data_IF_067978090158
#
_entry.id   IF_067978090158
#
_cell.length_a   1.000
_cell.length_b   1.000
_cell.length_c   1.000
_cell.angle_alpha   90.00
_cell.angle_beta   90.00
_cell.angle_gamma   90.00
#
_symmetry.space_group_name_H-M   'P 1'
#
loop_
_entity.id
_entity.type
_entity.pdbx_description
1 polymer ?
#
# COMPACT_ATOMS: atom_id res chain seq x y z
N UNK A 1 -2.27 -2.17 -30.27
CA UNK A 1 -2.28 -0.82 -29.11
C UNK A 1 -2.39 -1.33 -27.62
N UNK A 2 -1.49 -1.34 -27.41
CA UNK A 2 -1.52 -1.32 -25.67
C UNK A 2 -2.37 -0.49 -24.41
N UNK A 3 -3.04 -0.59 -23.58
CA UNK A 3 -3.66 0.50 -23.37
C UNK A 3 -3.57 0.25 -21.34
N UNK A 4 -4.10 1.68 -20.68
CA UNK A 4 -4.13 1.37 -19.55
C UNK A 4 -5.33 2.35 -18.79
N UNK A 5 -6.29 2.01 -17.64
CA UNK A 5 -7.16 2.24 -17.47
C UNK A 5 -7.13 2.16 -15.84
N UNK A 6 -7.19 3.22 -15.10
CA UNK A 6 -6.95 3.63 -13.75
C UNK A 6 -8.73 2.24 -13.11
N UNK A 7 -9.60 2.29 -13.60
CA UNK A 7 -10.63 1.92 -13.49
C UNK A 7 -11.15 0.32 -13.95
N UNK A 8 -9.73 -0.44 -14.27
CA UNK A 8 -9.38 -1.55 -13.81
C UNK A 8 -8.82 -2.06 -12.92
N UNK A 9 -8.38 -1.00 -12.06
CA UNK A 9 -7.89 -1.45 -11.11
C UNK A 9 -8.91 -1.43 -10.03
N UNK A 10 -7.97 -2.31 -8.53
CA UNK A 10 -8.84 -2.72 -7.53
C UNK A 10 -7.98 -3.03 -6.23
N UNK A 11 -8.15 -2.28 -5.44
CA UNK A 11 -7.78 -2.07 -3.88
C UNK A 11 -9.18 -2.67 -2.71
N UNK A 12 -8.91 -3.32 -2.64
CA UNK A 12 -9.29 -4.10 -0.99
C UNK A 12 -8.32 -4.32 -0.21
N UNK A 13 -9.10 -3.58 1.36
CA UNK A 13 -8.72 -3.81 2.44
C UNK A 13 -9.55 -4.34 3.73
N UNK A 14 -9.19 -5.46 4.21
CA UNK A 14 -9.76 -6.18 4.99
C UNK A 14 -11.22 -6.60 3.98
N UNK A 15 -11.39 -7.43 3.37
CA UNK A 15 -12.53 -7.15 2.13
C UNK A 15 -13.52 -5.83 2.06
N UNK A 16 -13.06 -4.89 2.11
CA UNK A 16 -13.87 -3.80 1.37
C UNK A 16 -13.00 -2.82 0.37
N UNK A 17 -13.92 -2.50 -0.31
CA UNK A 17 -13.01 -1.64 -1.56
C UNK A 17 -13.03 -0.75 -1.36
N UNK A 18 -11.64 -0.06 -1.73
CA UNK A 18 -11.08 1.18 -1.05
C UNK A 18 -12.12 2.02 -2.49
N UNK A 19 -12.52 3.37 -2.17
CA UNK A 19 -13.30 4.14 -3.26
C UNK A 19 -12.82 5.37 -3.35
N UNK A 20 -13.12 6.37 -3.87
CA UNK A 20 -12.91 7.78 -3.65
C UNK A 20 -11.98 7.99 -3.78
N UNK A 21 -10.69 7.85 -4.76
CA UNK A 21 -9.73 8.39 -5.42
C UNK A 21 -9.24 9.41 -5.64
N UNK A 22 -8.44 10.24 -5.19
CA UNK A 22 -7.90 11.36 -5.51
C UNK A 22 -7.32 11.72 -7.31
N UNK A 23 -7.82 12.89 -7.51
CA UNK A 23 -6.82 13.29 -8.72
C UNK A 23 -5.43 13.44 -8.39
N UNK A 24 -4.74 12.42 -9.92
CA UNK A 24 -3.13 12.56 -9.97
C UNK A 24 -2.60 11.14 -10.13
N UNK A 25 -1.28 11.23 -10.45
CA UNK A 25 -0.55 10.27 -11.21
C UNK A 25 -0.18 9.02 -10.12
N UNK A 26 -0.15 9.45 -8.94
CA UNK A 26 0.43 8.70 -8.20
C UNK A 26 -0.83 8.72 -6.85
N UNK A 27 -1.66 8.13 -6.84
CA UNK A 27 -3.21 8.31 -5.88
C UNK A 27 -2.95 6.27 -5.14
N UNK A 28 -2.23 5.35 -6.23
CA UNK A 28 -1.84 4.57 -5.16
C UNK A 28 -0.11 4.09 -5.68
N UNK A 29 0.46 4.20 -4.47
CA UNK A 29 1.73 3.40 -4.53
C UNK A 29 2.23 2.71 -3.60
N UNK A 30 2.96 1.89 -3.86
CA UNK A 30 2.89 0.25 -3.48
C UNK A 30 4.08 -0.23 -3.65
N UNK A 31 5.37 0.04 -2.70
CA UNK A 31 6.82 -0.29 -2.22
C UNK A 31 7.27 -1.30 -1.31
N UNK A 32 8.23 -2.06 -2.15
CA UNK A 32 9.20 -2.23 -0.46
C UNK A 32 9.82 -1.74 0.25
N UNK A 33 10.18 -1.71 1.34
CA UNK A 33 10.73 -0.77 2.40
C UNK A 33 12.23 -0.87 2.18
N UNK A 34 13.00 -2.19 2.17
CA UNK A 34 13.98 -2.85 1.54
C UNK A 34 14.56 -3.14 1.24
N UNK A 35 15.61 -3.50 0.72
CA UNK A 35 16.29 -4.01 -0.69
C UNK A 35 16.30 -5.61 -0.42
N UNK A 36 15.60 -6.02 -1.50
CA UNK A 36 15.79 -7.94 -0.63
C UNK A 36 16.87 -7.99 -1.40
N UNK A 37 18.07 -8.07 -2.37
CA UNK A 37 19.12 -8.62 -1.97
C UNK A 37 20.26 -7.68 -2.29
N UNK A 38 21.00 -7.56 -0.91
CA UNK A 38 22.29 -7.08 -1.41
C UNK A 38 24.00 -7.59 -1.91
N UNK A 39 24.72 -7.07 -2.04
CA UNK A 39 26.02 -7.79 -2.40
C UNK A 39 27.12 -7.21 -1.54
N UNK A 40 28.10 -7.68 -1.98
CA UNK A 40 29.45 -7.69 -0.66
C UNK A 40 30.81 -7.54 -2.17
N UNK A 41 31.55 -7.21 -2.45
CA UNK A 41 32.57 -7.75 -2.94
C UNK A 41 34.04 -7.49 -2.87
N UNK A 42 34.63 -8.76 -2.51
CA UNK A 42 35.86 -9.22 -2.22
C UNK A 42 36.87 -8.11 -2.82
N UNK A 43 38.25 -8.18 -1.75
CA UNK A 43 39.39 -7.76 -2.58
C UNK A 43 39.78 -8.71 -3.62
N UNK A 44 39.86 -10.12 -3.87
CA UNK A 44 40.02 -10.55 -5.34
C UNK A 44 39.07 -10.28 -6.46
N UNK A 45 38.06 -9.90 -6.27
CA UNK A 45 36.82 -9.04 -7.74
C UNK A 45 35.81 -10.48 -7.37
N UNK A 46 35.60 -11.12 -6.34
CA UNK A 46 34.64 -11.98 -6.06
C UNK A 46 33.48 -11.39 -5.16
N UNK A 47 32.23 -11.28 -5.66
CA UNK A 47 31.17 -11.18 -5.43
C UNK A 47 30.16 -11.98 -4.51
N UNK A 48 29.94 -11.54 -3.30
CA UNK A 48 29.25 -12.22 -2.41
C UNK A 48 27.70 -11.76 -2.68
N UNK A 49 26.33 -12.29 -2.46
CA UNK A 49 25.10 -12.04 -2.19
C UNK A 49 24.39 -12.38 -0.84
N UNK A 50 23.46 -11.33 -0.25
CA UNK A 50 22.49 -11.50 0.91
C UNK A 50 21.61 -11.51 0.14
N UNK A 51 20.41 -12.40 0.81
CA UNK A 51 18.77 -12.52 0.50
C UNK A 51 18.54 -12.28 1.73
N UNK A 52 18.22 -10.91 1.59
CA UNK A 52 17.31 -10.69 3.13
C UNK A 52 16.29 -11.65 3.12
N UNK A 53 15.78 -10.96 4.50
CA UNK A 53 14.62 -11.61 4.88
C UNK A 53 13.44 -10.59 5.44
N UNK A 54 13.79 -9.46 5.04
CA UNK A 54 12.55 -8.79 5.22
C UNK A 54 11.93 -8.20 4.39
N UNK A 55 11.02 -8.33 4.12
CA UNK A 55 9.76 -8.71 3.01
C UNK A 55 8.48 -7.26 3.37
N UNK A 56 8.58 -6.47 3.99
CA UNK A 56 7.99 -5.29 4.68
C UNK A 56 7.48 -4.39 3.43
N UNK A 57 6.55 -3.78 3.31
CA UNK A 57 6.35 -2.82 2.44
C UNK A 57 5.40 -1.33 3.22
N UNK A 58 5.48 -0.75 1.94
CA UNK A 58 4.26 0.62 2.41
C UNK A 58 3.47 0.51 1.54
N UNK A 59 2.12 0.66 1.59
CA UNK A 59 1.19 1.09 0.79
C UNK A 59 0.47 2.26 0.96
N UNK A 60 0.84 3.12 0.16
CA UNK A 60 0.29 4.71 0.37
C UNK A 60 -1.04 5.30 -0.94
N UNK A 61 -1.76 5.33 0.13
CA UNK A 61 -3.20 6.05 -0.80
C UNK A 61 -3.79 7.23 -0.84
N UNK A 62 -4.30 8.24 -1.80
CA UNK A 62 -4.14 8.84 -1.87
C UNK A 62 -6.38 9.48 -2.55
N UNK A 63 -6.70 9.63 -0.75
CA UNK A 63 -8.23 9.42 -1.16
C UNK A 63 -9.10 11.47 -1.15
N UNK A 64 -9.70 11.22 -1.74
CA UNK A 64 -11.06 12.74 -2.01
C UNK A 64 -11.11 12.52 -0.10
N UNK A 65 -11.35 14.22 0.01
CA UNK A 65 -11.85 14.36 1.33
C UNK A 65 -13.35 13.80 1.42
N UNK A 66 -13.29 13.79 0.75
CA UNK A 66 -15.24 13.16 0.74
C UNK A 66 -15.82 11.27 0.35
N UNK A 67 -14.16 10.94 0.46
CA UNK A 67 -14.42 9.60 0.40
C UNK A 67 -14.89 8.73 1.43
N UNK A 68 -15.86 8.08 1.47
CA UNK A 68 -16.53 7.04 2.96
C UNK A 68 -15.01 6.29 3.06
N UNK A 69 -14.33 5.89 2.03
CA UNK A 69 -12.94 4.98 2.48
C UNK A 69 -12.10 5.75 3.37
N UNK A 70 -12.64 7.18 3.60
CA UNK A 70 -11.97 7.79 5.04
C UNK A 70 -12.07 7.27 6.61
N UNK A 71 -13.65 7.18 6.40
CA UNK A 71 -14.30 6.67 7.77
C UNK A 71 -13.62 5.41 7.90
N UNK A 72 -13.87 4.10 6.61
CA UNK A 72 -13.25 2.99 7.18
C UNK A 72 -12.29 2.85 7.68
N UNK A 73 -11.07 3.40 7.22
CA UNK A 73 -9.51 3.77 7.58
C UNK A 73 -9.58 4.05 8.78
N UNK A 74 -10.38 5.41 9.22
CA UNK A 74 -10.39 5.53 10.57
C UNK A 74 -10.39 4.62 11.55
N UNK A 75 -11.58 4.05 10.90
CA UNK A 75 -12.49 3.09 12.21
C UNK A 75 -11.25 1.95 12.39
N UNK A 76 -10.34 1.52 11.22
CA UNK A 76 -9.19 0.32 11.61
C UNK A 76 -8.43 0.96 12.26
N UNK A 77 -8.26 2.01 12.24
CA UNK A 77 -6.74 2.86 12.73
C UNK A 77 -7.20 3.52 14.48
N UNK A 78 -8.79 3.43 14.60
CA UNK A 78 -9.04 3.38 16.17
C UNK A 78 -8.88 2.41 16.87
N UNK A 79 -9.19 1.00 15.96
CA UNK A 79 -9.05 -0.35 16.53
C UNK A 79 -7.41 -0.59 16.97
N UNK A 80 -6.88 -0.51 15.87
CA UNK A 80 -5.23 -0.51 16.48
C UNK A 80 -4.79 0.29 17.28
N UNK A 81 -5.36 1.33 17.35
CA UNK A 81 -4.57 2.34 18.83
C UNK A 81 -5.41 1.97 19.93
N UNK A 82 -6.66 1.24 20.13
CA UNK A 82 -6.87 0.50 21.39
C UNK A 82 -6.64 -0.74 21.35
N UNK A 83 -5.45 -0.97 21.95
CA UNK A 83 -4.26 -1.61 22.46
C UNK A 83 -4.93 -3.42 23.01
N UNK A 84 -4.26 -3.84 23.22
CA UNK A 84 -4.42 -5.55 23.27
C UNK A 84 -5.20 -6.29 22.21
N UNK A 85 -6.33 -6.80 22.53
CA UNK A 85 -6.84 -7.93 22.24
C UNK A 85 -7.68 -7.56 20.55
N UNK A 86 -7.88 -5.88 20.60
CA UNK A 86 -8.39 -5.40 19.75
C UNK A 86 -7.66 -5.33 18.58
N UNK A 87 -6.25 -5.20 18.41
CA UNK A 87 -5.49 -5.09 17.37
C UNK A 87 -5.86 -5.88 16.41
N UNK A 88 -6.64 -5.43 15.37
CA UNK A 88 -6.80 -6.63 13.91
C UNK A 88 -5.68 -5.91 12.57
N UNK A 89 -5.04 -6.73 12.36
CA UNK A 89 -3.82 -6.58 11.54
C UNK A 89 -4.77 -6.56 10.04
N UNK A 90 -4.06 -5.56 9.58
CA UNK A 90 -4.57 -4.78 7.90
C UNK A 90 -3.88 -5.44 7.30
N UNK A 91 -5.44 -6.50 6.32
CA UNK A 91 -4.88 -7.20 5.07
C UNK A 91 -4.89 -6.46 3.87
N UNK A 92 -4.00 -6.20 2.23
CA UNK A 92 -4.76 -5.39 1.49
C UNK A 92 -4.11 -6.25 0.66
N UNK A 93 -4.95 -6.21 -0.68
CA UNK A 93 -5.05 -6.45 -1.71
C UNK A 93 -5.21 -5.41 -3.01
N UNK A 94 -4.10 -5.23 -4.04
CA UNK A 94 -4.72 -4.87 -5.42
C UNK A 94 -4.51 -5.25 -6.22
N UNK A 95 -5.20 -4.95 -7.33
CA UNK A 95 -5.15 -5.74 -8.48
C UNK A 95 -5.45 -4.56 -10.11
N UNK A 96 -4.40 -5.17 -10.85
CA UNK A 96 -5.51 -4.30 -12.11
C UNK A 96 -5.70 -5.83 -12.62
N UNK A 97 -7.42 -5.49 -13.13
CA UNK A 97 -7.67 -6.45 -13.93
C UNK A 97 -7.35 -6.64 -15.29
N UNK A 98 -7.22 -6.11 -16.10
CA UNK A 98 -6.65 -5.91 -17.18
C UNK A 98 -5.11 -6.61 -17.62
N UNK A 99 -4.31 -5.97 -16.78
CA UNK A 99 -3.20 -6.41 -16.79
C UNK A 99 -1.99 -7.38 -15.89
N UNK A 100 -3.12 -7.64 -15.23
CA UNK A 100 -3.25 -8.52 -13.68
C UNK A 100 -2.05 -8.26 -12.95
N UNK A 101 -1.48 -7.06 -12.86
CA UNK A 101 -0.50 -6.85 -12.05
C UNK A 101 -1.11 -6.75 -10.25
N UNK A 102 -0.44 -7.49 -9.66
CA UNK A 102 -0.91 -7.99 -8.37
C UNK A 102 0.07 -7.51 -7.01
N UNK A 103 -0.53 -6.89 -5.85
CA UNK A 103 0.34 -6.43 -5.04
C UNK A 103 -1.03 -6.82 -3.55
N UNK A 104 -0.13 -7.96 -2.88
CA UNK A 104 -0.70 -8.34 -2.08
C UNK A 104 0.69 -7.95 -0.08
N UNK A 105 -0.25 -7.46 0.30
CA UNK A 105 -0.02 -6.70 1.88
C UNK A 105 -0.24 -7.58 3.12
N UNK A 106 0.19 -8.28 3.96
CA UNK A 106 -0.45 -8.79 5.14
C UNK A 106 0.22 -8.36 6.60
N UNK A 107 -0.52 -8.39 7.47
CA UNK A 107 -0.21 -7.98 8.86
C UNK A 107 0.27 -6.81 8.80
N UNK A 108 -0.59 -5.61 8.19
CA UNK A 108 -0.30 -4.73 8.03
C UNK A 108 -0.94 -3.42 9.76
N UNK A 109 -0.40 -2.59 9.38
CA UNK A 109 -1.26 -1.25 10.53
C UNK A 109 -0.86 0.19 9.47
N UNK A 110 -1.57 0.73 10.15
CA UNK A 110 -1.77 2.14 10.12
C UNK A 110 -1.29 2.89 10.62
N UNK A 111 -0.17 3.72 9.86
CA UNK A 111 0.59 4.39 10.69
C UNK A 111 0.61 5.49 11.15
N UNK A 112 -0.36 6.35 10.74
CA UNK A 112 -0.95 7.00 11.50
C UNK A 112 -2.32 8.07 10.85
N UNK A 113 -3.06 9.01 11.48
CA UNK A 113 -4.59 9.39 10.99
C UNK A 113 -3.65 9.76 9.86
N UNK A 114 -4.51 9.92 8.71
CA UNK A 114 -4.08 11.26 7.78
C UNK A 114 -3.97 12.55 8.24
N UNK A 115 -3.67 13.20 7.26
CA UNK A 115 -3.66 14.92 7.45
C UNK A 115 -4.63 15.13 7.38
N UNK A 116 -5.23 16.13 8.12
CA UNK A 116 -6.77 17.23 8.05
C UNK A 116 -6.05 18.41 7.63
N UNK A 117 -6.54 19.11 6.00
CA UNK A 117 -5.83 19.84 5.65
C UNK A 117 -7.60 20.13 4.52
N UNK A 118 -7.82 21.97 4.81
CA UNK A 118 -8.90 22.53 4.84
C UNK A 118 -8.89 23.73 3.90
N UNK A 119 -9.54 23.98 2.58
CA UNK A 119 -8.83 25.29 2.32
C UNK A 119 -10.13 25.56 1.15
N UNK A 120 -10.36 26.31 0.41
CA UNK A 120 -11.18 27.16 -0.66
C UNK A 120 -11.47 25.76 -1.71
N UNK A 121 -10.53 24.72 -1.64
CA UNK A 121 -10.73 23.89 -2.76
C UNK A 121 -10.98 22.83 -2.13
N UNK A 122 -11.49 21.49 -2.73
CA UNK A 122 -11.53 20.47 -2.29
C UNK A 122 -9.89 19.46 -2.43
N UNK A 123 -9.41 19.17 -1.01
CA UNK A 123 -8.17 18.32 -0.70
C UNK A 123 -8.20 17.11 -0.78
N UNK A 124 -6.67 16.67 -0.72
CA UNK A 124 -6.72 15.28 -0.89
C UNK A 124 -6.31 14.71 0.50
N UNK A 125 -6.79 13.61 1.27
CA UNK A 125 -6.28 12.56 2.43
C UNK A 125 -5.69 11.70 1.72
N UNK A 126 -4.45 11.52 2.55
CA UNK A 126 -3.28 10.63 2.64
C UNK A 126 -2.95 9.17 3.35
N UNK A 127 -3.33 8.20 3.00
CA UNK A 127 -3.01 7.18 3.96
C UNK A 127 -1.75 6.05 3.84
N UNK A 128 -1.51 5.66 4.66
CA UNK A 128 -0.27 4.71 5.44
C UNK A 128 -0.15 3.58 5.47
N UNK A 129 -0.09 2.65 4.89
CA UNK A 129 -0.59 1.23 4.88
C UNK A 129 0.92 0.70 5.23
N UNK A 130 1.70 0.12 6.80
CA UNK A 130 3.08 -0.43 6.51
C UNK A 130 2.89 -1.91 6.95
N UNK A 131 3.12 -2.87 5.58
CA UNK A 131 3.14 -4.63 5.93
C UNK A 131 4.00 -5.13 6.51
N UNK A 132 3.89 -6.44 6.89
CA UNK A 132 5.25 -7.36 7.55
C UNK A 132 5.41 -7.96 6.31
N UNK A 133 4.70 -8.61 5.44
CA UNK A 133 4.68 -9.05 4.28
C UNK A 133 4.44 -8.33 2.98
N UNK A 134 5.05 -7.75 1.77
CA UNK A 134 4.57 -7.57 0.51
C UNK A 134 4.86 -8.20 -0.32
N UNK A 135 3.85 -9.09 -1.33
CA UNK A 135 4.63 -9.34 -2.56
C UNK A 135 3.79 -8.72 -3.67
N UNK A 136 4.74 -8.51 -4.97
CA UNK A 136 4.43 -8.45 -6.33
C UNK A 136 4.86 -8.70 -6.67
N UNK A 137 3.73 -8.59 -8.20
CA UNK A 137 3.77 -9.41 -9.54
C UNK A 137 3.10 -8.78 -10.29
N UNK A 138 3.49 -8.46 -11.98
CA UNK A 138 3.74 -7.73 -13.07
C UNK A 138 3.20 -8.31 -13.70
N UNK A 139 2.20 -8.25 -14.36
CA UNK A 139 2.14 -8.56 -15.80
C UNK A 139 2.06 -10.17 -15.89
N UNK A 140 0.92 -10.77 -15.15
CA UNK A 140 0.96 -11.70 -15.10
C UNK A 140 0.22 -12.40 -15.97
N UNK A 141 -0.32 -11.59 -17.19
CA UNK A 141 -0.90 -12.02 -18.48
C UNK A 141 -0.35 -11.45 -19.79
#
# INVERSE_FOLDING_TARGET
>A
MKRYSFQDTVMVVNGVEITGWADGDDVIDIERRNDSITDKMGADGGMMISVGTDKSGSVKVKLMQTSPSNAFLTGIMSLQEASGSLFVPVFVKFQDTYRQDLAIGTQGYLKKPAKLTRGAQGNTQEWEIVVERLDLAFGLV
#
